data_IF_899702417920
#
_entry.id   IF_899702417920
#
_cell.length_a   1.000
_cell.length_b   1.000
_cell.length_c   1.000
_cell.angle_alpha   90.00
_cell.angle_beta   90.00
_cell.angle_gamma   90.00
#
_symmetry.space_group_name_H-M   'P 1'
#
loop_
_entity.id
_entity.type
_entity.pdbx_description
1 polymer ?
#
# COMPACT_ATOMS: atom_id res chain seq x y z
N UNK A 1 24.76 -3.92 5.31
CA UNK A 1 24.44 -4.77 4.44
C UNK A 1 23.17 -4.26 3.21
N UNK A 2 23.64 -4.42 2.14
CA UNK A 2 23.51 -3.81 0.56
C UNK A 2 22.25 -4.45 0.71
N UNK A 3 20.85 -3.89 -0.06
CA UNK A 3 19.92 -4.59 0.00
C UNK A 3 20.21 -4.67 -1.94
N UNK A 4 20.99 -3.66 -2.71
CA UNK A 4 21.56 -4.05 -3.63
C UNK A 4 22.18 -5.45 -3.99
N UNK A 5 22.88 -6.06 -3.09
CA UNK A 5 23.62 -7.01 -2.91
C UNK A 5 22.21 -8.20 -2.72
N UNK A 6 21.30 -7.95 -1.80
CA UNK A 6 20.03 -8.75 -1.31
C UNK A 6 19.29 -8.97 -3.00
N UNK A 7 19.12 -8.15 -3.98
CA UNK A 7 18.39 -8.19 -4.69
C UNK A 7 19.15 -8.43 -6.15
N UNK A 8 20.04 -8.65 -6.31
CA UNK A 8 21.33 -9.32 -6.96
C UNK A 8 21.18 -10.52 -7.00
N UNK A 9 21.02 -11.12 -5.31
CA UNK A 9 21.38 -12.75 -5.45
C UNK A 9 20.35 -13.17 -5.57
N UNK A 10 19.05 -12.74 -4.82
CA UNK A 10 17.80 -12.76 -5.90
C UNK A 10 17.61 -12.86 -7.22
N UNK A 11 17.97 -11.90 -7.91
CA UNK A 11 17.96 -12.29 -9.45
C UNK A 11 18.98 -13.49 -10.31
N UNK A 12 20.21 -13.28 -8.85
CA UNK A 12 21.13 -14.10 -9.97
C UNK A 12 20.64 -16.32 -9.59
N UNK A 13 20.10 -16.15 -8.45
CA UNK A 13 19.25 -17.45 -7.95
C UNK A 13 17.84 -17.94 -8.70
N UNK A 14 17.64 -16.80 -9.53
CA UNK A 14 16.75 -17.72 -10.87
C UNK A 14 16.35 -18.46 -11.64
N UNK A 15 16.16 -19.43 -10.38
CA UNK A 15 15.31 -20.56 -11.54
C UNK A 15 13.78 -19.81 -11.71
N UNK A 16 12.83 -20.66 -12.82
CA UNK A 16 11.74 -19.78 -13.31
C UNK A 16 10.77 -19.86 -12.09
N UNK A 17 11.10 -19.11 -11.58
CA UNK A 17 9.45 -18.91 -10.58
C UNK A 17 8.36 -18.14 -11.47
N UNK A 18 7.48 -18.58 -10.95
CA UNK A 18 6.26 -18.11 -11.81
C UNK A 18 6.41 -16.49 -11.63
N UNK A 19 5.94 -16.05 -12.65
CA UNK A 19 6.27 -13.98 -12.39
C UNK A 19 5.37 -13.55 -11.51
N UNK A 20 5.85 -13.06 -10.43
CA UNK A 20 5.08 -12.39 -9.51
C UNK A 20 6.09 -10.72 -9.29
N UNK A 21 5.09 -10.18 -8.69
CA UNK A 21 5.47 -8.72 -8.01
C UNK A 21 6.10 -8.32 -7.43
N UNK A 22 7.76 -8.25 -6.81
CA UNK A 22 8.63 -8.49 -5.85
C UNK A 22 9.27 -6.95 -5.01
N UNK A 23 9.10 -6.41 -3.89
CA UNK A 23 9.62 -5.48 -3.36
C UNK A 23 10.68 -5.88 -2.32
N UNK A 24 11.70 -5.30 -2.34
CA UNK A 24 12.86 -5.07 -1.62
C UNK A 24 12.90 -3.92 -0.85
N UNK A 25 12.96 -4.05 0.26
CA UNK A 25 12.64 -3.01 1.22
C UNK A 25 13.59 -3.43 2.59
N UNK A 26 14.93 -2.17 2.72
CA UNK A 26 15.98 -1.97 3.61
C UNK A 26 15.03 -2.07 5.12
N UNK A 27 14.73 -3.13 5.98
CA UNK A 27 14.69 -2.86 7.10
C UNK A 27 14.66 -4.00 8.22
N UNK A 28 15.27 -3.49 8.94
CA UNK A 28 15.87 -4.74 10.22
C UNK A 28 14.86 -5.59 10.43
N UNK A 29 14.54 -7.01 10.13
CA UNK A 29 13.77 -8.18 11.13
C UNK A 29 14.09 -7.55 12.64
N UNK A 30 13.05 -7.61 13.26
CA UNK A 30 12.22 -7.69 15.24
C UNK A 30 13.52 -8.78 15.46
N UNK A 31 13.40 -9.95 15.03
CA UNK A 31 14.10 -11.10 15.38
C UNK A 31 16.01 -11.23 15.49
N UNK A 32 16.12 -10.34 14.76
CA UNK A 32 17.33 -10.46 14.55
C UNK A 32 18.47 -10.80 12.98
N UNK A 33 16.95 -11.49 12.61
CA UNK A 33 17.26 -11.92 11.74
C UNK A 33 17.68 -10.80 10.44
N UNK A 34 18.60 -11.26 9.16
CA UNK A 34 18.65 -10.82 8.17
C UNK A 34 17.72 -10.12 6.81
N UNK A 35 16.82 -11.12 7.31
CA UNK A 35 15.88 -11.34 5.82
C UNK A 35 14.24 -12.15 6.47
N UNK A 36 13.28 -11.06 6.17
CA UNK A 36 12.25 -11.53 6.34
C UNK A 36 11.39 -11.59 4.69
N UNK A 37 10.76 -12.76 4.97
CA UNK A 37 9.80 -12.85 3.31
C UNK A 37 8.70 -12.98 4.07
N UNK A 38 7.66 -11.68 3.29
CA UNK A 38 6.11 -11.98 3.42
C UNK A 38 6.11 -12.03 1.94
N UNK A 39 4.96 -13.32 1.54
CA UNK A 39 4.97 -13.93 0.28
C UNK A 39 2.86 -13.55 0.47
N UNK A 40 2.46 -12.88 -1.11
CA UNK A 40 1.17 -13.53 -0.92
C UNK A 40 1.10 -14.52 -2.29
N UNK A 41 0.46 -16.00 -1.54
CA UNK A 41 0.33 -17.04 -2.82
C UNK A 41 -1.11 -17.05 -3.25
N UNK A 42 -1.55 -16.81 -4.62
CA UNK A 42 -3.08 -17.54 -5.31
C UNK A 42 -2.63 -18.70 -5.96
N UNK A 43 -3.81 -19.76 -5.82
CA UNK A 43 -3.84 -20.01 -6.24
C UNK A 43 -5.07 -20.69 -7.82
N UNK A 44 -4.80 -20.10 -8.56
CA UNK A 44 -5.49 -20.18 -10.12
C UNK A 44 -5.90 -21.13 -10.80
N UNK A 45 -6.69 -21.72 -10.49
CA UNK A 45 -6.64 -23.24 -11.36
C UNK A 45 -7.23 -23.16 -12.66
N UNK A 46 -7.93 -22.08 -13.22
CA UNK A 46 -8.08 -21.67 -14.61
C UNK A 46 -7.24 -20.35 -14.78
N UNK A 47 -6.69 -19.15 -14.20
CA UNK A 47 -6.12 -18.23 -14.16
C UNK A 47 -5.00 -18.38 -14.90
N UNK A 48 -4.81 -16.81 -15.66
CA UNK A 48 -4.05 -16.89 -16.47
C UNK A 48 -3.03 -15.23 -15.24
N UNK A 49 -1.66 -15.82 -15.62
CA UNK A 49 -0.77 -14.20 -14.86
C UNK A 49 0.72 -14.07 -15.99
N UNK A 50 -0.12 -13.09 -15.61
CA UNK A 50 1.03 -11.98 -17.16
C UNK A 50 1.87 -11.05 -16.10
N UNK A 51 3.11 -11.23 -16.45
CA UNK A 51 4.49 -9.97 -15.89
C UNK A 51 4.07 -8.77 -16.77
N UNK A 52 3.90 -7.92 -16.16
CA UNK A 52 4.38 -6.42 -17.15
C UNK A 52 5.61 -5.85 -16.28
N UNK A 53 5.86 -4.77 -16.92
CA UNK A 53 7.37 -3.97 -15.96
C UNK A 53 6.75 -3.24 -14.47
N UNK A 54 7.30 -3.60 -13.69
CA UNK A 54 7.35 -3.19 -12.11
C UNK A 54 5.76 -4.36 -11.80
N UNK A 55 5.34 -5.10 -12.24
CA UNK A 55 4.70 -6.08 -11.27
C UNK A 55 4.21 -7.16 -12.71
N UNK A 56 3.04 -7.50 -11.85
CA UNK A 56 2.27 -8.51 -12.46
C UNK A 56 0.85 -8.88 -12.32
N UNK A 57 0.04 -9.26 -13.65
CA UNK A 57 -1.65 -9.62 -13.75
C UNK A 57 -1.87 -10.88 -13.43
N UNK A 58 -2.92 -11.15 -12.13
CA UNK A 58 -3.54 -12.60 -12.69
C UNK A 58 -5.24 -12.57 -12.85
N UNK A 59 -5.75 -12.49 -14.09
CA UNK A 59 -6.96 -13.05 -14.14
C UNK A 59 -7.70 -14.52 -13.28
N UNK A 60 -9.11 -13.81 -12.93
CA UNK A 60 -9.69 -15.14 -12.43
C UNK A 60 -10.88 -14.40 -12.01
N UNK A 61 -12.06 -15.44 -12.61
CA UNK A 61 -13.48 -15.07 -12.13
C UNK A 61 -13.78 -14.25 -12.70
N UNK A 62 -13.72 -13.34 -13.91
CA UNK A 62 -13.69 -12.33 -14.36
C UNK A 62 -13.32 -10.47 -14.16
N UNK A 63 -12.26 -10.60 -12.85
CA UNK A 63 -11.57 -9.86 -12.28
C UNK A 63 -10.18 -10.16 -12.86
N UNK A 64 -9.68 -8.84 -12.77
CA UNK A 64 -7.98 -8.59 -13.26
C UNK A 64 -7.64 -7.95 -11.86
N UNK A 65 -6.49 -8.93 -11.21
CA UNK A 65 -6.00 -8.59 -10.24
C UNK A 65 -4.30 -7.92 -10.45
N UNK A 66 -4.25 -6.61 -10.20
CA UNK A 66 -3.15 -6.18 -10.71
C UNK A 66 -2.19 -5.66 -9.49
N UNK A 67 -1.00 -6.13 -9.54
CA UNK A 67 0.03 -5.96 -8.41
C UNK A 67 1.35 -4.70 -9.07
N UNK A 68 1.51 -3.92 -8.69
CA UNK A 68 2.68 -2.82 -9.20
C UNK A 68 3.58 -3.24 -7.85
N UNK A 69 5.00 -3.29 -7.96
CA UNK A 69 5.47 -3.62 -6.71
C UNK A 69 7.33 -2.43 -6.78
N UNK A 70 7.85 -1.92 -6.12
CA UNK A 70 8.75 -1.38 -6.29
C UNK A 70 8.76 -0.31 -7.28
N UNK A 71 8.10 0.85 -7.15
CA UNK A 71 8.02 1.94 -7.77
C UNK A 71 9.00 2.83 -6.71
N UNK A 72 9.69 3.45 -7.38
CA UNK A 72 10.98 4.55 -7.16
C UNK A 72 11.27 5.67 -8.20
N UNK A 73 11.45 6.89 -7.49
CA UNK A 73 12.15 7.99 -8.53
C UNK A 73 13.63 8.08 -7.46
N UNK A 74 14.82 8.92 -8.27
CA UNK A 74 15.39 9.31 -7.60
C UNK A 74 15.75 10.89 -7.65
N UNK A 75 14.23 11.54 -8.00
CA UNK A 75 14.45 13.29 -8.66
C UNK A 75 13.34 13.56 -7.11
N UNK A 76 14.65 14.45 -6.91
CA UNK A 76 13.66 15.63 -6.25
C UNK A 76 13.31 15.15 -4.47
N UNK A 77 12.67 15.94 -3.52
CA UNK A 77 12.49 15.62 -2.14
C UNK A 77 11.61 14.33 -2.53
N UNK A 78 10.80 14.18 -1.39
CA UNK A 78 10.06 13.10 -0.95
C UNK A 78 8.68 13.38 -1.78
N UNK A 79 8.34 14.36 -1.70
CA UNK A 79 6.81 15.16 -2.45
C UNK A 79 6.90 14.71 -3.76
N UNK A 80 7.73 15.56 -4.28
CA UNK A 80 8.37 15.01 -5.95
C UNK A 80 8.31 13.76 -6.55
N UNK A 81 8.94 13.01 -5.51
CA UNK A 81 9.00 11.17 -5.98
C UNK A 81 7.70 10.97 -5.64
N UNK A 82 6.67 11.25 -4.54
CA UNK A 82 5.48 10.69 -4.63
C UNK A 82 4.67 11.08 -5.69
N UNK A 83 4.78 12.58 -6.31
CA UNK A 83 4.18 12.92 -7.26
C UNK A 83 4.31 12.26 -8.44
N UNK A 84 5.70 12.30 -8.72
CA UNK A 84 5.93 11.07 -9.81
C UNK A 84 5.46 9.46 -10.21
N UNK A 85 5.58 8.83 -8.65
CA UNK A 85 5.15 7.64 -9.08
C UNK A 85 3.45 7.53 -8.61
N UNK A 86 2.73 8.05 -8.01
CA UNK A 86 0.99 7.95 -8.38
C UNK A 86 0.52 8.47 -9.91
N UNK A 87 2.18 9.45 -10.48
CA UNK A 87 1.11 9.65 -11.43
C UNK A 87 1.83 8.55 -12.73
N UNK A 88 2.99 7.88 -12.55
CA UNK A 88 3.02 6.89 -12.91
C UNK A 88 2.85 5.50 -13.00
N UNK A 89 1.89 5.48 -11.46
CA UNK A 89 1.09 4.10 -10.93
C UNK A 89 -0.45 4.49 -12.27
N UNK A 90 -1.02 5.67 -12.33
CA UNK A 90 -1.92 6.50 -12.33
C UNK A 90 -1.89 5.83 -14.44
N UNK A 91 -1.11 6.06 -14.97
CA UNK A 91 -0.42 5.90 -15.87
C UNK A 91 -0.63 4.40 -16.26
N UNK A 92 -0.17 3.75 -15.81
CA UNK A 92 0.46 2.24 -15.66
C UNK A 92 -1.29 1.80 -15.68
N UNK A 93 -2.19 1.56 -14.70
CA UNK A 93 -3.45 1.68 -14.14
C UNK A 93 -4.13 2.22 -15.81
N UNK A 94 -4.18 3.03 -16.08
CA UNK A 94 -4.77 4.04 -17.58
C UNK A 94 -4.93 2.37 -18.69
N UNK A 95 -3.17 1.88 -19.23
CA UNK A 95 -2.97 1.23 -19.77
C UNK A 95 -4.20 -0.19 -19.75
N UNK A 96 -4.25 -0.37 -18.58
CA UNK A 96 -4.88 -1.49 -18.49
C UNK A 96 -6.42 -1.20 -18.10
N UNK A 97 -6.88 0.04 -18.55
CA UNK A 97 -8.31 0.77 -18.60
C UNK A 97 -8.92 0.42 -17.01
N UNK A 98 -7.73 0.99 -16.50
CA UNK A 98 -8.20 1.07 -14.50
C UNK A 98 -8.21 2.52 -14.47
N UNK A 99 -8.71 3.13 -13.15
CA UNK A 99 -8.03 4.55 -12.85
C UNK A 99 -7.79 4.22 -10.68
N UNK A 100 -7.14 5.31 -10.63
CA UNK A 100 -7.37 5.08 -9.29
C UNK A 100 -8.28 5.06 -8.65
N UNK A 101 -9.57 5.69 -8.74
CA UNK A 101 -10.87 6.40 -8.13
C UNK A 101 -11.29 5.13 -7.80
N UNK A 102 -11.63 4.19 -9.61
CA UNK A 102 -12.56 3.16 -9.71
C UNK A 102 -12.14 1.11 -9.35
N UNK A 103 -10.52 1.46 -9.07
CA UNK A 103 -10.26 -0.19 -9.12
C UNK A 103 -8.74 0.46 -8.51
N UNK A 104 -8.13 0.92 -8.05
CA UNK A 104 -7.25 1.25 -7.00
C UNK A 104 -7.47 0.93 -5.33
N UNK A 105 -7.04 -0.88 -4.91
CA UNK A 105 -7.70 -0.75 -3.77
C UNK A 105 -7.07 -0.64 -2.49
N UNK A 106 -5.55 -0.78 -2.60
CA UNK A 106 -4.15 -0.70 -1.67
C UNK A 106 -3.11 -0.23 -2.34
N UNK A 107 -2.61 0.45 -0.99
CA UNK A 107 -1.24 0.95 -1.48
C UNK A 107 -0.37 1.15 -0.37
N UNK A 108 1.00 0.56 -0.34
CA UNK A 108 2.20 0.62 0.51
C UNK A 108 3.24 1.59 0.25
N UNK A 109 3.11 2.72 0.51
CA UNK A 109 4.35 3.99 1.03
C UNK A 109 5.76 3.16 1.60
N UNK A 110 6.63 2.92 1.23
CA UNK A 110 7.93 3.01 2.29
C UNK A 110 8.71 4.25 2.21
N UNK A 111 9.17 4.89 3.39
CA UNK A 111 9.08 6.24 3.62
C UNK A 111 10.84 6.35 3.99
N UNK A 112 11.57 6.46 3.27
CA UNK A 112 13.09 6.71 3.92
C UNK A 112 12.91 8.22 5.05
N UNK A 113 13.41 7.92 6.53
CA UNK A 113 13.48 8.74 7.33
C UNK A 113 12.29 9.15 7.44
N UNK A 114 10.99 8.69 7.68
CA UNK A 114 10.12 8.77 7.73
C UNK A 114 9.33 9.96 8.79
N UNK A 115 9.74 10.64 9.54
CA UNK A 115 9.71 11.38 10.56
C UNK A 115 9.87 12.71 9.63
N UNK A 116 10.84 12.84 9.09
CA UNK A 116 11.25 13.92 8.03
C UNK A 116 10.36 14.12 6.38
N UNK A 117 10.28 12.71 5.84
CA UNK A 117 9.82 13.05 4.45
C UNK A 117 8.23 12.53 4.56
N UNK A 118 7.46 12.05 5.63
CA UNK A 118 6.27 11.73 5.48
C UNK A 118 5.70 12.59 4.87
N UNK A 119 5.71 13.89 5.76
CA UNK A 119 5.15 15.17 5.46
C UNK A 119 4.95 15.38 3.84
N UNK A 120 5.89 15.24 3.22
CA UNK A 120 5.97 15.34 1.66
C UNK A 120 4.85 14.41 0.97
N UNK A 121 5.23 13.57 1.31
CA UNK A 121 4.05 12.16 0.85
C UNK A 121 2.46 12.27 0.84
N UNK A 122 2.46 12.44 2.27
CA UNK A 122 0.95 13.81 2.62
C UNK A 122 0.65 14.63 1.43
N UNK A 123 1.42 15.72 1.71
CA UNK A 123 0.98 16.45 0.36
C UNK A 123 0.95 16.49 -0.76
N UNK A 124 1.74 15.48 -1.54
CA UNK A 124 1.93 15.36 -2.81
C UNK A 124 0.65 14.18 -2.50
N UNK A 125 0.26 13.22 -2.10
CA UNK A 125 -0.54 12.32 -2.33
C UNK A 125 -1.95 12.92 -2.26
N UNK A 126 -2.42 14.05 -1.33
CA UNK A 126 -3.21 14.94 -0.81
C UNK A 126 -4.04 15.48 -2.17
N UNK A 127 -2.82 16.64 -3.16
CA UNK A 127 -3.23 16.92 -3.96
C UNK A 127 -3.27 16.40 -5.36
N UNK A 128 -2.69 15.20 -5.70
CA UNK A 128 -3.04 14.18 -6.69
C UNK A 128 -4.11 13.55 -6.28
N UNK A 129 -4.12 13.21 -5.17
CA UNK A 129 -5.89 12.02 -4.97
C UNK A 129 -6.72 13.08 -5.86
N UNK A 130 -6.58 14.48 -5.21
CA UNK A 130 -7.89 15.78 -5.55
C UNK A 130 -8.14 15.75 -6.67
N UNK A 131 -7.01 15.82 -7.33
CA UNK A 131 -7.01 15.75 -9.11
C UNK A 131 -7.67 14.52 -9.82
N UNK A 132 -7.55 13.63 -8.90
CA UNK A 132 -8.31 12.03 -9.82
C UNK A 132 -9.57 11.70 -9.22
N UNK A 133 -10.27 12.55 -8.20
CA UNK A 133 -11.89 12.68 -7.48
C UNK A 133 -11.97 11.95 -6.78
N UNK A 134 -10.63 11.70 -5.47
CA UNK A 134 -10.74 11.26 -4.42
C UNK A 134 -10.80 11.98 -3.42
N UNK A 135 -11.56 12.43 -3.24
CA UNK A 135 -11.50 13.45 -1.91
C UNK A 135 -12.75 13.02 -0.76
N UNK A 136 -13.23 13.77 0.32
CA UNK A 136 -13.97 13.77 1.25
C UNK A 136 -15.01 13.07 1.03
N UNK A 137 -15.77 13.44 0.07
CA UNK A 137 -17.10 13.40 -0.40
C UNK A 137 -17.29 12.63 -1.38
N UNK A 138 -16.07 11.88 -1.94
CA UNK A 138 -15.84 10.50 -2.38
C UNK A 138 -15.57 9.05 -1.67
N UNK A 139 -14.27 8.53 -1.66
CA UNK A 139 -13.49 7.81 -0.94
C UNK A 139 -11.69 8.24 -0.86
N UNK A 140 -11.03 8.04 0.26
CA UNK A 140 -9.77 7.55 -0.61
C UNK A 140 -8.86 6.21 -0.68
N UNK A 141 -8.56 5.45 -0.97
CA UNK A 141 -8.05 4.28 -0.91
C UNK A 141 -7.09 3.84 0.06
N UNK A 142 -7.42 2.88 0.62
CA UNK A 142 -6.81 2.17 1.87
C UNK A 142 -5.08 2.00 1.82
N UNK A 143 -4.41 2.90 2.67
CA UNK A 143 -2.65 2.60 2.58
C UNK A 143 -2.15 2.40 4.11
N UNK A 144 -0.77 2.42 3.86
CA UNK A 144 -0.16 2.51 4.86
C UNK A 144 1.63 3.24 4.43
N UNK A 145 1.50 3.80 5.35
CA UNK A 145 3.22 4.97 5.27
C UNK A 145 3.87 4.44 6.17
N UNK A 146 5.20 3.54 6.25
CA UNK A 146 5.91 3.14 7.31
C UNK A 146 7.45 3.73 6.57
N UNK A 147 8.57 3.48 7.91
CA UNK A 147 9.60 3.72 7.55
C UNK A 147 10.03 2.47 6.82
N UNK A 148 11.09 2.78 5.62
CA UNK A 148 11.76 1.73 4.60
C UNK A 148 12.23 2.43 3.76
N UNK A 149 13.56 1.69 3.16
CA UNK A 149 14.20 2.72 2.67
C UNK A 149 14.55 1.38 1.36
N UNK A 150 14.95 1.89 0.24
CA UNK A 150 15.97 1.58 -0.63
C UNK A 150 17.18 1.42 -0.94
N UNK A 151 17.84 0.49 -1.58
CA UNK A 151 19.20 0.46 -1.61
C UNK A 151 19.90 2.22 -2.34
N UNK A 152 19.34 2.64 -2.93
CA UNK A 152 19.59 3.80 -3.68
C UNK A 152 18.96 5.08 -2.34
N UNK A 153 20.27 5.88 -1.64
CA UNK A 153 19.96 6.18 -0.59
C UNK A 153 19.09 7.80 -1.34
N UNK A 154 19.15 8.10 -2.72
CA UNK A 154 18.47 9.10 -3.16
C UNK A 154 16.80 8.63 -3.31
N UNK A 155 16.65 7.24 -3.21
CA UNK A 155 15.51 7.46 -3.35
C UNK A 155 14.34 7.08 -2.06
N UNK A 156 13.99 8.06 -1.89
CA UNK A 156 13.05 8.24 -0.53
C UNK A 156 11.81 7.82 -0.25
N UNK A 157 11.35 7.63 -1.25
CA UNK A 157 10.02 6.74 -1.55
C UNK A 157 9.46 5.58 -2.28
N UNK A 158 8.97 4.36 -1.56
CA UNK A 158 9.14 3.06 -2.27
C UNK A 158 7.40 3.34 -2.44
N UNK A 159 6.78 2.75 -3.22
CA UNK A 159 5.44 2.60 -4.05
C UNK A 159 4.79 1.10 -4.27
N UNK A 160 4.64 0.38 -3.60
CA UNK A 160 3.93 -0.35 -4.03
C UNK A 160 2.04 -0.17 -3.68
N UNK A 161 1.63 -0.80 -4.91
CA UNK A 161 -0.11 -1.00 -4.94
C UNK A 161 -0.81 -2.00 -5.51
N UNK A 162 -1.92 -1.89 -5.29
CA UNK A 162 -3.08 -3.22 -5.85
C UNK A 162 -4.29 -2.34 -6.08
N UNK A 163 -4.47 -3.40 -7.58
CA UNK A 163 -5.65 -3.07 -8.36
C UNK A 163 -6.44 -4.21 -8.58
N UNK A 164 -8.24 -3.78 -9.26
CA UNK A 164 -8.62 -4.70 -8.82
C UNK A 164 -9.92 -4.34 -10.33
N UNK A 165 -9.71 -4.47 -11.63
CA UNK A 165 -10.12 -4.09 -12.86
C UNK A 165 -11.30 -4.94 -12.48
N UNK A 166 -12.78 -4.90 -12.95
CA UNK A 166 -14.35 -5.70 -13.18
C UNK A 166 -14.92 -5.46 -11.92
N UNK A 167 -14.52 -4.92 -10.77
CA UNK A 167 -15.32 -4.42 -9.88
C UNK A 167 -16.51 -3.42 -10.23
N UNK A 168 -17.77 -3.91 -9.53
CA UNK A 168 -19.17 -2.99 -10.27
C UNK A 168 -19.20 -2.02 -8.55
N UNK A 169 -19.91 -1.42 -9.27
CA UNK A 169 -20.33 -0.49 -8.30
C UNK A 169 -21.27 -0.90 -6.42
N UNK A 170 -20.39 -0.84 -5.48
CA UNK A 170 -21.04 -1.48 -3.95
C UNK A 170 -20.10 -2.57 -4.06
N UNK A 171 -19.24 -3.12 -4.74
CA UNK A 171 -18.13 -4.95 -4.32
C UNK A 171 -17.22 -3.98 -3.45
N UNK A 172 -16.64 -2.52 -3.45
CA UNK A 172 -15.99 -1.99 -2.58
C UNK A 172 -16.56 -1.30 -1.38
N UNK A 173 -16.43 -1.72 -0.50
CA UNK A 173 -17.17 -1.10 0.85
C UNK A 173 -16.06 -0.46 1.89
N UNK A 174 -15.66 1.15 2.06
CA UNK A 174 -14.65 1.83 3.11
C UNK A 174 -14.82 1.59 4.48
N UNK A 175 -14.34 1.18 4.99
CA UNK A 175 -14.77 0.78 6.67
C UNK A 175 -14.37 1.67 7.27
N UNK A 176 -15.26 2.49 8.47
CA UNK A 176 -14.97 3.09 9.52
C UNK A 176 -14.90 2.48 10.71
N UNK A 177 -14.33 3.02 12.12
CA UNK A 177 -14.92 2.64 13.13
C UNK A 177 -14.74 3.81 14.03
N UNK A 178 -15.88 4.75 13.79
CA UNK A 178 -16.28 6.06 14.45
C UNK A 178 -16.16 6.34 15.97
N UNK A 179 -16.69 4.76 16.71
CA UNK A 179 -16.23 5.14 18.02
C UNK A 179 -15.11 4.23 18.55
N UNK A 180 -13.93 4.10 17.99
CA UNK A 180 -12.32 3.74 17.99
C UNK A 180 -11.82 4.66 17.09
N UNK A 181 -12.32 5.11 16.10
CA UNK A 181 -11.04 5.91 15.03
C UNK A 181 -11.55 7.06 14.71
N UNK A 182 -11.10 8.37 14.63
CA UNK A 182 -11.55 9.41 13.62
C UNK A 182 -11.29 9.35 12.31
N UNK A 183 -12.12 9.94 11.37
CA UNK A 183 -11.85 9.81 10.34
C UNK A 183 -10.44 10.52 9.75
N UNK A 184 -9.86 10.12 8.77
CA UNK A 184 -8.00 10.54 8.36
C UNK A 184 -8.10 11.94 8.03
N UNK A 185 -9.04 12.33 7.24
CA UNK A 185 -9.13 13.50 6.69
C UNK A 185 -9.54 14.62 8.52
N UNK A 186 -9.75 14.55 9.21
CA UNK A 186 -9.82 15.44 10.12
C UNK A 186 -8.29 16.11 10.65
N UNK A 187 -7.64 15.09 10.83
CA UNK A 187 -5.88 15.25 10.65
C UNK A 187 -5.16 15.66 9.32
N UNK A 188 -5.70 15.37 8.56
CA UNK A 188 -4.83 16.20 7.54
C UNK A 188 -4.52 14.63 6.40
N UNK A 189 -4.83 13.80 6.61
CA UNK A 189 -3.99 12.77 5.85
C UNK A 189 -4.96 11.95 5.20
N UNK A 190 -4.59 11.73 3.70
CA UNK A 190 -5.86 11.17 2.28
C UNK A 190 -5.86 9.60 2.53
N UNK A 191 -6.32 8.83 3.33
CA UNK A 191 -6.76 7.61 2.99
C UNK A 191 -7.41 6.60 3.89
N UNK A 192 -8.28 6.02 3.28
CA UNK A 192 -9.16 5.01 4.28
C UNK A 192 -8.61 4.07 5.50
N UNK A 193 -9.51 4.03 6.56
CA UNK A 193 -9.02 2.89 7.42
C UNK A 193 -8.96 1.49 6.66
N UNK A 194 -9.68 1.13 6.07
CA UNK A 194 -9.50 -0.18 5.46
C UNK A 194 -10.14 -0.16 3.99
N UNK A 195 -10.69 -1.02 3.58
CA UNK A 195 -11.71 -1.08 2.25
C UNK A 195 -11.82 -2.82 2.32
N UNK A 196 -13.49 -2.73 2.15
CA UNK A 196 -13.69 -4.73 1.86
C UNK A 196 -14.20 -4.80 0.18
N UNK A 197 -13.74 -5.45 -0.36
CA UNK A 197 -13.97 -6.11 -1.69
C UNK A 197 -14.59 -7.27 -1.61
N UNK A 198 -15.96 -7.18 -1.82
CA UNK A 198 -16.91 -8.65 -2.15
C UNK A 198 -16.87 -8.71 -3.49
N UNK A 199 -16.61 -10.64 -3.55
CA UNK A 199 -16.30 -11.18 -5.17
C UNK A 199 -17.67 -12.11 -5.16
N UNK A 200 -18.69 -11.78 -4.40
CA UNK A 200 -19.81 -12.71 -4.08
C UNK A 200 -19.94 -13.72 -3.06
N UNK A 201 -18.48 -15.11 -2.97
CA UNK A 201 -18.96 -16.15 -2.38
C UNK A 201 -17.84 -15.92 -1.32
N UNK A 202 -16.88 -14.34 -1.30
CA UNK A 202 -15.89 -14.30 0.05
C UNK A 202 -15.63 -12.72 -0.73
N UNK A 203 -14.90 -12.25 0.55
CA UNK A 203 -14.86 -11.06 0.83
C UNK A 203 -13.48 -10.76 1.28
N UNK A 204 -12.18 -9.68 0.52
CA UNK A 204 -11.21 -9.37 0.85
C UNK A 204 -11.30 -8.14 1.87
N UNK A 205 -10.26 -8.04 2.72
CA UNK A 205 -10.75 -7.16 3.97
C UNK A 205 -9.23 -6.32 3.65
N UNK A 206 -8.82 -5.52 3.45
CA UNK A 206 -7.50 -5.12 3.11
C UNK A 206 -7.62 -3.72 4.31
N UNK A 207 -6.78 -3.83 5.08
CA UNK A 207 -6.42 -2.89 6.70
C UNK A 207 -5.40 -1.45 6.10
N UNK A 208 -5.50 -0.78 6.42
CA UNK A 208 -4.84 0.40 6.54
C UNK A 208 -3.83 0.29 7.59
N UNK A 209 -2.74 1.01 7.53
CA UNK A 209 -2.00 1.16 8.78
C UNK A 209 -2.48 1.73 10.00
N UNK A 210 -2.87 1.21 11.21
CA UNK A 210 -3.66 1.80 12.17
C UNK A 210 -2.38 1.56 13.61
N UNK A 211 -2.61 2.59 13.98
CA UNK A 211 -2.20 3.16 15.27
C UNK A 211 -2.65 2.75 16.58
N UNK A 212 -2.31 3.17 18.16
CA UNK A 212 -2.72 2.95 19.28
C UNK A 212 -3.62 4.69 19.56
N UNK A 213 -4.55 4.70 18.86
CA UNK A 213 -5.08 6.00 19.08
C UNK A 213 -6.55 5.81 19.42
N UNK A 214 -7.56 6.80 19.75
CA UNK A 214 -8.57 6.88 19.94
C UNK A 214 -9.70 7.40 19.08
N UNK A 215 -11.05 7.59 19.32
CA UNK A 215 -11.94 8.16 18.26
C UNK A 215 -11.55 9.74 18.23
N UNK A 216 -10.60 10.67 18.99
CA UNK A 216 -10.36 11.90 18.60
C UNK A 216 -8.84 11.86 18.22
N UNK A 217 -8.15 10.75 17.90
CA UNK A 217 -6.80 10.70 17.35
C UNK A 217 -6.14 10.85 18.23
N UNK A 218 -6.00 10.94 20.13
CA UNK A 218 -5.66 10.93 20.70
C UNK A 218 -4.77 10.03 21.14
N UNK A 219 -3.41 9.46 21.44
CA UNK A 219 -2.80 8.36 21.55
C UNK A 219 -3.15 7.69 22.99
N UNK A 220 -3.12 6.33 22.43
CA UNK A 220 -3.75 5.64 23.72
C UNK A 220 -2.90 4.67 24.46
N UNK A 221 -2.81 4.98 26.21
CA UNK A 221 -1.38 4.07 26.45
C UNK A 221 -0.11 4.69 26.02
N UNK A 222 0.55 5.90 25.66
CA UNK A 222 1.46 6.35 26.12
C UNK A 222 2.62 5.64 26.66
N UNK A 223 4.26 5.45 25.94
CA UNK A 223 5.22 4.65 26.78
C UNK A 223 4.78 3.46 26.59
N UNK A 224 3.80 2.73 26.58
CA UNK A 224 3.54 1.68 27.51
C UNK A 224 3.02 0.65 26.22
N UNK A 225 3.76 -0.48 25.43
CA UNK A 225 4.14 -0.89 24.38
C UNK A 225 3.15 -2.07 23.94
N UNK A 226 2.75 -2.53 24.97
CA UNK A 226 1.73 -3.47 25.44
C UNK A 226 0.77 -3.12 25.57
N UNK A 227 -0.05 -2.44 26.20
CA UNK A 227 -1.39 -1.42 25.82
C UNK A 227 -1.16 -0.74 24.66
N UNK A 228 -0.46 -0.02 24.13
CA UNK A 228 -0.08 0.11 22.82
C UNK A 228 -0.96 -0.85 21.66
N UNK A 229 -0.25 -1.79 21.80
CA UNK A 229 -0.67 -3.18 20.92
C UNK A 229 -1.49 -3.86 21.15
N UNK A 230 -2.15 -3.73 22.34
CA UNK A 230 -3.67 -3.87 22.75
C UNK A 230 -4.84 -3.37 22.20
N UNK A 231 -4.60 -1.99 22.17
CA UNK A 231 -5.25 -0.72 21.80
C UNK A 231 -5.39 -0.93 20.45
N UNK A 232 -4.23 -0.89 19.41
CA UNK A 232 -4.58 -0.95 17.78
C UNK A 232 -5.06 -2.30 17.59
N UNK A 233 -4.64 -3.18 18.19
CA UNK A 233 -5.33 -4.54 17.82
C UNK A 233 -6.96 -4.37 17.90
N UNK A 234 -7.48 -3.73 18.82
CA UNK A 234 -9.09 -3.60 19.13
C UNK A 234 -9.39 -2.82 18.15
N UNK A 235 -8.61 -1.61 17.80
CA UNK A 235 -9.21 -0.71 16.52
C UNK A 235 -8.79 -1.71 14.86
N UNK A 236 -8.30 -2.09 14.97
CA UNK A 236 -8.78 -3.46 14.04
C UNK A 236 -9.48 -4.50 14.10
N UNK A 237 -9.56 -5.15 14.96
CA UNK A 237 -11.00 -5.42 15.01
C UNK A 237 -12.19 -4.46 14.72
N UNK A 238 -12.35 -3.77 15.39
CA UNK A 238 -13.47 -2.60 15.20
C UNK A 238 -13.54 -2.04 13.49
N UNK A 239 -12.79 -2.95 12.85
CA UNK A 239 -12.26 -2.54 11.63
C UNK A 239 -13.39 -3.44 10.40
#
# INVERSE_FOLDING_TARGET
SDAANQIAVLRAGEKPYPPCATSVVQQPPLDGGKVALWVYLLSLADGQVAPFEGGVTADHNGYRHIWTAYGSSPDGDSARQTETLLDRYAERLGQFGCTLENDCVRTWFFVQNVDVNYAGVVRARRELFEHHGLTPQTHYIASTGIEGRHADPNRLVLLDAYAVKGLRPGQQVYLHAKDHLNPTYEYGVTFERGVRVRYGDRSHILLSGTASIDNRGEIVAPQDIEGQTVRMLENVEAL
#
